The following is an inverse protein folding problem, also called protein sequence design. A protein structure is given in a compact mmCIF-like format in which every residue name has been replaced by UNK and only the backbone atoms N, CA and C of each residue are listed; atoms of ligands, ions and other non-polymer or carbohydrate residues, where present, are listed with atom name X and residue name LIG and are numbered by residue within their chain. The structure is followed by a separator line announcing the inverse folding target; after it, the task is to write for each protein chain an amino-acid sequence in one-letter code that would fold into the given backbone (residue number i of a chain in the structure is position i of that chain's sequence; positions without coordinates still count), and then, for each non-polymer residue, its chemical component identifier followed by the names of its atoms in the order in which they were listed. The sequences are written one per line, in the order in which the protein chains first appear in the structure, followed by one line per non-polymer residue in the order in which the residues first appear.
data_IF_212394172833
#
_entry.id   IF_212394172833
#
_cell.length_a   1.000
_cell.length_b   1.000
_cell.length_c   1.000
_cell.angle_alpha   90.00
_cell.angle_beta   90.00
_cell.angle_gamma   90.00
#
_symmetry.space_group_name_H-M   'P 1'
#
loop_
_entity.id
_entity.type
_entity.pdbx_description
1 polymer ?
#
# COMPACT_ATOMS: atom_id res chain seq x y z
N UNK A 1 7.82 2.81 -18.76
CA UNK A 1 7.43 1.98 -17.98
C UNK A 1 7.11 0.85 -18.36
N UNK A 2 7.69 -0.18 -17.38
CA UNK A 2 7.17 -2.00 -17.17
C UNK A 2 6.09 -1.84 -17.16
N UNK A 3 5.16 -2.64 -18.01
CA UNK A 3 3.48 -2.87 -18.04
C UNK A 3 3.17 -4.21 -16.74
N UNK A 4 3.66 -4.56 -16.63
CA UNK A 4 3.40 -5.65 -15.80
C UNK A 4 4.73 -5.99 -14.33
N UNK A 5 3.81 -5.65 -13.80
CA UNK A 5 4.48 -5.84 -12.21
C UNK A 5 5.55 -7.57 -12.28
N UNK A 6 5.90 -7.27 -11.21
CA UNK A 6 7.41 -8.41 -11.17
C UNK A 6 6.64 -8.78 -9.75
N UNK A 7 7.21 -10.41 -9.69
CA UNK A 7 6.22 -11.10 -8.30
C UNK A 7 6.49 -10.52 -6.45
N UNK A 8 7.73 -9.58 -6.72
CA UNK A 8 7.79 -8.85 -5.40
C UNK A 8 6.68 -7.89 -5.32
N UNK A 9 6.44 -7.19 -6.03
CA UNK A 9 5.93 -6.23 -6.54
C UNK A 9 4.28 -6.82 -6.27
N UNK A 10 3.92 -7.36 -7.10
CA UNK A 10 2.68 -8.60 -6.49
C UNK A 10 2.36 -8.68 -4.90
N UNK A 11 3.38 -8.66 -4.25
CA UNK A 11 3.54 -9.33 -2.78
C UNK A 11 3.42 -8.37 -1.91
N UNK A 12 4.06 -7.09 -2.93
CA UNK A 12 3.49 -5.68 -2.05
C UNK A 12 2.02 -5.42 -2.48
N UNK A 13 2.12 -5.16 -2.93
CA UNK A 13 0.53 -5.07 -3.47
C UNK A 13 -0.86 -5.88 -2.75
N UNK A 14 -0.40 -7.22 -2.85
CA UNK A 14 -1.12 -8.43 -1.66
C UNK A 14 -1.10 -8.04 -0.18
N UNK A 15 0.25 -7.69 0.44
CA UNK A 15 0.66 -7.09 1.91
C UNK A 15 -0.37 -5.88 2.07
N UNK A 16 -0.11 -5.07 1.45
CA UNK A 16 -1.23 -4.31 1.45
C UNK A 16 -2.09 -3.67 1.05
N UNK A 17 -2.95 -5.13 0.58
CA UNK A 17 -4.55 -4.99 0.69
C UNK A 17 -4.72 -5.42 2.02
N UNK A 18 -4.16 -6.62 2.85
CA UNK A 18 -4.29 -6.80 3.88
C UNK A 18 -4.28 -5.69 4.46
N UNK A 19 -2.84 -4.84 4.35
CA UNK A 19 -3.11 -3.92 6.08
C UNK A 19 -3.81 -2.81 5.86
N UNK A 20 -4.34 -2.55 4.12
CA UNK A 20 -5.44 -1.64 4.46
C UNK A 20 -7.23 -2.03 4.58
N UNK A 21 -7.02 -3.11 4.32
CA UNK A 21 -8.30 -4.32 4.57
C UNK A 21 -8.30 -3.82 6.49
N UNK A 22 -7.26 -4.33 7.68
CA UNK A 22 -7.02 -4.12 8.49
C UNK A 22 -7.69 -2.53 9.28
N UNK A 23 -6.61 -1.37 8.76
CA UNK A 23 -7.21 -0.06 9.30
C UNK A 23 -8.26 0.18 8.79
N UNK A 24 -8.84 -0.08 7.56
CA UNK A 24 -10.10 0.16 7.18
C UNK A 24 -11.08 0.01 8.56
N UNK A 25 -11.08 -1.55 8.67
CA UNK A 25 -12.20 -2.71 9.42
C UNK A 25 -11.94 -2.26 10.82
N UNK A 26 -10.78 -1.50 11.39
CA UNK A 26 -10.70 -2.00 13.04
C UNK A 26 -10.01 -0.56 13.15
N UNK A 27 -10.01 0.64 12.93
CA UNK A 27 -9.71 1.93 13.00
C UNK A 27 -10.93 2.84 12.47
N UNK A 28 -12.19 3.43 13.86
CA UNK A 28 -12.69 3.83 13.44
C UNK A 28 -12.09 5.70 12.85
N UNK A 29 -12.92 5.96 12.45
CA UNK A 29 -12.42 7.33 11.17
C UNK A 29 -11.35 7.31 10.04
N UNK A 30 -11.29 5.78 9.59
CA UNK A 30 -10.54 6.10 8.34
C UNK A 30 -11.32 6.37 7.28
N UNK A 31 -11.07 7.37 6.49
CA UNK A 31 -11.46 7.70 5.36
C UNK A 31 -11.10 7.36 4.12
N UNK A 32 -9.58 7.41 4.18
CA UNK A 32 -9.14 7.00 2.80
C UNK A 32 -7.62 6.58 2.93
N UNK A 33 -7.09 5.07 2.48
CA UNK A 33 -5.81 5.20 2.31
C UNK A 33 -5.47 5.02 1.00
N UNK A 34 -4.07 5.65 0.64
CA UNK A 34 -3.33 5.63 -0.36
C UNK A 34 -1.96 4.94 -0.57
N UNK A 35 -2.00 4.35 -1.30
CA UNK A 35 -0.18 4.25 -1.27
C UNK A 35 0.25 5.22 -2.31
N UNK A 36 1.51 5.22 -1.49
CA UNK A 36 2.58 6.46 -1.91
C UNK A 36 4.15 5.66 -1.83
N UNK A 37 4.67 6.56 -2.23
CA UNK A 37 6.29 6.39 -3.28
C UNK A 37 6.77 5.33 -3.89
N UNK A 38 7.80 4.33 -3.88
CA UNK A 38 8.30 3.44 -4.92
C UNK A 38 6.63 2.12 -4.79
N UNK A 39 5.91 1.94 -3.69
CA UNK A 39 4.90 1.06 -4.05
C UNK A 39 3.97 1.85 -4.71
N UNK A 40 3.53 3.30 -4.90
CA UNK A 40 2.49 3.49 -6.21
C UNK A 40 3.19 3.63 -7.75
N UNK A 41 4.74 3.45 -7.60
CA UNK A 41 5.29 3.61 -8.37
C UNK A 41 5.79 2.21 -9.42
N UNK A 42 5.72 1.09 -8.51
CA UNK A 42 5.78 -0.04 -8.95
C UNK A 42 7.48 0.08 -9.13
N UNK A 43 8.02 0.29 -8.37
CA UNK A 43 9.66 0.69 -8.07
C UNK A 43 10.01 0.48 -6.94
N UNK A 44 9.71 -1.16 -6.40
CA UNK A 44 9.81 -1.15 -5.02
C UNK A 44 11.15 -2.50 -5.46
N UNK A 45 12.29 -2.24 -4.36
CA UNK A 45 13.49 -3.29 -4.51
C UNK A 45 13.28 -4.35 -2.85
N UNK A 46 14.44 -4.78 -3.18
CA UNK A 46 14.51 -5.93 -1.77
C UNK A 46 14.53 -4.47 -0.48
N UNK A 47 14.92 -3.72 -0.52
CA UNK A 47 15.17 -2.54 0.86
C UNK A 47 13.80 -2.00 0.95
N UNK A 48 13.03 -2.21 0.05
CA UNK A 48 11.70 -1.20 0.33
C UNK A 48 10.72 -1.35 1.58
N UNK A 49 10.01 -0.76 1.90
CA UNK A 49 8.87 -0.22 2.81
C UNK A 49 7.53 -0.70 1.91
N UNK A 50 6.25 -0.27 2.33
CA UNK A 50 5.14 -0.51 2.36
C UNK A 50 4.68 1.05 2.99
N UNK A 51 5.01 2.13 1.67
CA UNK A 51 4.41 3.55 2.34
C UNK A 51 3.08 3.42 2.02
N UNK A 52 2.04 3.99 2.88
CA UNK A 52 0.93 4.45 3.33
C UNK A 52 0.48 5.56 3.54
N UNK A 53 -0.20 6.52 2.87
CA UNK A 53 -1.07 7.82 3.76
C UNK A 53 -2.27 7.44 4.01
N UNK A 54 -2.84 7.66 5.53
CA UNK A 54 -3.92 7.26 5.78
C UNK A 54 -3.97 8.56 6.21
N UNK A 55 -5.71 9.01 5.70
CA UNK A 55 -6.37 9.98 5.89
C UNK A 55 -7.50 9.47 6.93
N UNK A 56 -7.95 10.20 8.41
CA UNK A 56 -8.60 10.25 9.42
C UNK A 56 -9.23 11.07 9.46
N UNK A 57 -10.82 11.29 9.74
CA UNK A 57 -11.75 12.20 10.34
C UNK A 57 -11.79 11.69 11.84
N UNK A 58 -11.79 12.60 12.95
CA UNK A 58 -12.08 12.87 14.41
C UNK A 58 -13.72 11.89 14.29
#
# INVERSE_FOLDING_TARGET
MRATPNERELEFFRRTKIISTILTRFTPGVECIALVNSTALCATNSESDIDLLVVTRP
#
